data_IF_315392534803
#
_entry.id   IF_315392534803
#
_cell.length_a   1.000
_cell.length_b   1.000
_cell.length_c   1.000
_cell.angle_alpha   90.00
_cell.angle_beta   90.00
_cell.angle_gamma   90.00
#
_symmetry.space_group_name_H-M   'P 1'
#
loop_
_entity.id
_entity.type
_entity.pdbx_description
1 polymer ?
#
# COMPACT_ATOMS: atom_id res chain seq x y z
N UNK A 1 16.80 -9.98 9.96
CA UNK A 1 15.84 -9.50 9.24
C UNK A 1 14.55 -10.73 9.35
N UNK A 2 13.07 -10.57 9.41
CA UNK A 2 12.63 -11.70 9.80
C UNK A 2 11.17 -11.62 8.79
N UNK A 3 10.83 -12.92 8.14
CA UNK A 3 10.02 -13.00 7.09
C UNK A 3 9.24 -13.74 7.58
N UNK A 4 7.77 -13.47 7.74
CA UNK A 4 6.32 -14.19 7.98
C UNK A 4 5.40 -14.17 6.98
N UNK A 5 4.74 -15.26 6.79
CA UNK A 5 3.80 -15.83 6.01
C UNK A 5 2.20 -15.04 6.96
N UNK A 6 1.74 -14.50 5.69
CA UNK A 6 0.18 -13.72 5.78
C UNK A 6 -0.69 -13.81 4.96
N UNK A 7 -1.30 -12.36 4.81
CA UNK A 7 -2.55 -12.47 3.88
C UNK A 7 -2.99 -11.02 3.87
N UNK A 8 -3.52 -10.47 2.80
CA UNK A 8 -3.78 -9.81 2.98
C UNK A 8 -5.22 -9.70 3.32
N UNK A 9 -5.54 -9.23 4.76
CA UNK A 9 -6.48 -9.25 5.22
C UNK A 9 -7.66 -8.24 5.01
N UNK A 10 -6.92 -6.79 4.75
CA UNK A 10 -7.81 -5.78 4.26
C UNK A 10 -7.64 -5.23 3.19
N UNK A 11 -8.22 -4.35 2.56
CA UNK A 11 -7.51 -3.57 1.36
C UNK A 11 -8.66 -2.28 1.35
N UNK A 12 -8.44 -1.00 0.77
CA UNK A 12 -9.02 0.10 0.80
C UNK A 12 -8.61 1.07 0.34
N UNK A 13 -9.21 1.90 -1.21
CA UNK A 13 -8.61 2.69 -2.22
C UNK A 13 -9.62 3.94 -1.56
N UNK A 14 -8.77 5.31 -1.11
CA UNK A 14 -8.93 6.42 -0.57
C UNK A 14 -8.22 7.38 -0.46
N UNK A 15 -9.19 8.09 1.01
CA UNK A 15 -8.49 8.95 1.60
C UNK A 15 -6.98 8.53 2.94
N UNK A 16 -6.02 8.87 3.11
CA UNK A 16 -5.21 8.16 4.06
C UNK A 16 -3.80 8.50 4.12
N UNK A 17 -2.81 7.93 4.95
CA UNK A 17 -1.20 8.25 5.12
C UNK A 17 -1.55 9.53 6.08
N UNK A 18 0.03 10.20 5.75
CA UNK A 18 -0.22 10.62 6.73
C UNK A 18 -1.24 12.11 7.09
N UNK A 19 -2.00 12.35 7.78
CA UNK A 19 -3.24 13.51 8.32
C UNK A 19 -4.28 12.74 7.49
N UNK A 20 -4.49 11.74 7.05
CA UNK A 20 -5.29 11.70 5.99
C UNK A 20 -5.04 12.63 4.81
N UNK A 21 -4.08 13.00 4.45
CA UNK A 21 -3.62 14.08 3.56
C UNK A 21 -3.32 13.80 2.13
N UNK A 22 -3.01 12.28 2.10
CA UNK A 22 -3.29 11.58 0.32
C UNK A 22 -4.64 10.88 -0.20
N UNK A 23 -4.28 10.52 -0.97
CA UNK A 23 -5.81 9.36 -1.74
C UNK A 23 -4.50 8.23 -2.35
N UNK A 24 -4.81 6.87 -2.09
CA UNK A 24 -4.10 5.85 -2.45
C UNK A 24 -4.44 4.81 -2.01
N UNK A 25 -4.06 3.64 -1.81
CA UNK A 25 -4.53 2.06 -1.69
C UNK A 25 -3.96 2.04 0.02
N UNK A 26 -4.70 1.38 0.73
CA UNK A 26 -3.90 1.25 2.65
C UNK A 26 -4.29 -0.19 2.24
N UNK A 27 -3.36 -1.18 2.82
CA UNK A 27 -3.36 -2.76 3.16
C UNK A 27 -2.98 -3.33 4.03
N UNK A 28 -3.67 -3.83 4.88
CA UNK A 28 -3.50 -4.77 6.14
C UNK A 28 -2.90 -5.90 5.79
N UNK A 29 -2.28 -6.23 6.39
CA UNK A 29 -0.94 -7.74 6.21
C UNK A 29 -0.94 -8.53 7.36
N UNK A 30 -1.30 -9.72 7.70
CA UNK A 30 -1.36 -10.33 8.78
C UNK A 30 -1.63 -11.91 8.74
N UNK A 31 -2.35 -12.61 9.74
CA UNK A 31 -2.82 -13.97 10.05
C UNK A 31 -3.79 -14.53 11.05
N UNK A 32 -3.78 -12.68 11.53
CA UNK A 32 -4.68 -13.01 12.84
C UNK A 32 -3.73 -13.19 13.86
N UNK A 33 -2.76 -13.20 14.38
CA UNK A 33 -1.56 -13.42 15.20
C UNK A 33 -1.08 -12.41 15.46
N UNK A 34 -0.55 -11.61 13.96
CA UNK A 34 0.04 -10.33 13.86
C UNK A 34 -0.35 -9.50 12.81
N UNK A 35 -0.45 -8.06 12.49
CA UNK A 35 -0.76 -7.37 11.52
C UNK A 35 0.38 -6.19 11.37
N UNK A 36 -0.11 -5.95 10.30
CA UNK A 36 0.92 -4.27 9.73
C UNK A 36 0.05 -3.80 8.59
N UNK A 37 0.17 -2.43 8.58
CA UNK A 37 -0.61 -1.61 7.54
C UNK A 37 0.36 -1.23 6.65
N UNK A 38 0.20 -1.16 5.24
CA UNK A 38 0.89 -0.38 4.27
C UNK A 38 0.06 0.66 3.40
N UNK A 39 0.95 1.66 3.36
CA UNK A 39 -0.26 2.20 2.62
C UNK A 39 1.09 3.48 1.42
N UNK A 40 0.51 3.51 -0.10
CA UNK A 40 0.72 3.88 -1.17
C UNK A 40 0.14 4.64 -1.64
N UNK A 41 0.40 5.90 -1.75
CA UNK A 41 -0.64 7.01 -2.54
C UNK A 41 0.50 8.59 -3.14
N UNK A 42 -0.08 9.33 -3.39
CA UNK A 42 0.16 10.97 -3.33
C UNK A 42 -0.73 11.46 -3.06
N UNK A 43 -0.04 13.03 -2.31
CA UNK A 43 -0.53 13.97 -1.51
C UNK A 43 -1.88 14.42 -2.86
N UNK A 44 -2.84 14.92 -1.99
CA UNK A 44 -4.35 15.33 -2.28
C UNK A 44 -4.73 16.78 -1.90
N UNK A 45 -4.28 18.04 -2.75
CA UNK A 45 -4.15 19.12 -2.56
C UNK A 45 -5.94 19.59 -1.80
N UNK A 46 -6.57 18.85 -1.92
CA UNK A 46 -8.12 19.15 -1.58
C UNK A 46 -7.82 19.06 0.02
N UNK A 47 -7.36 17.98 0.25
CA UNK A 47 -7.12 17.64 1.90
C UNK A 47 -5.84 18.63 2.45
N UNK A 48 -5.31 19.51 1.99
CA UNK A 48 -4.51 20.05 2.47
C UNK A 48 -3.88 20.85 1.91
N UNK A 49 -4.00 22.05 2.38
CA UNK A 49 -3.57 23.51 0.90
C UNK A 49 -1.60 23.04 1.54
N UNK A 50 -1.25 23.13 0.10
CA UNK A 50 0.21 23.64 0.02
C UNK A 50 0.43 24.84 0.58
N UNK A 51 1.63 25.02 1.68
CA UNK A 51 1.90 25.90 2.50
C UNK A 51 3.72 26.28 2.07
N UNK A 52 4.18 27.41 2.71
CA UNK A 52 5.45 27.57 2.47
C UNK A 52 6.28 26.55 3.35
N UNK A 53 5.76 25.92 4.23
CA UNK A 53 6.16 24.38 4.43
C UNK A 53 6.28 23.63 4.25
N UNK A 54 5.29 23.12 2.94
CA UNK A 54 4.96 21.90 2.44
C UNK A 54 6.62 21.69 1.56
N UNK A 55 6.38 20.58 1.59
CA UNK A 55 7.97 20.14 0.91
C UNK A 55 7.45 19.47 -0.36
N UNK A 56 6.25 19.16 -0.21
CA UNK A 56 6.40 18.28 -2.14
C UNK A 56 6.04 19.51 -3.29
N UNK A 57 6.16 19.03 -3.74
CA UNK A 57 5.80 19.44 -5.45
C UNK A 57 4.87 18.72 -6.66
N UNK A 58 4.59 19.68 -7.39
CA UNK A 58 3.24 18.75 -8.07
C UNK A 58 3.87 17.90 -8.97
N UNK A 59 5.24 17.99 -9.57
CA UNK A 59 5.85 16.87 -10.20
C UNK A 59 6.02 15.96 -9.38
N UNK A 60 6.52 15.86 -8.15
CA UNK A 60 6.42 14.60 -7.33
C UNK A 60 5.57 13.85 -7.02
N UNK A 61 4.34 14.49 -6.51
CA UNK A 61 2.85 14.31 -6.35
C UNK A 61 2.18 13.54 -7.87
N UNK A 62 2.94 14.01 -8.88
CA UNK A 62 2.57 13.44 -10.18
C UNK A 62 3.14 11.75 -10.37
N UNK A 63 4.71 11.97 -10.06
CA UNK A 63 5.28 10.59 -9.87
C UNK A 63 4.67 9.74 -8.80
N UNK A 64 4.27 10.21 -7.50
CA UNK A 64 3.59 9.32 -6.82
C UNK A 64 2.56 8.83 -6.99
N UNK A 65 1.71 9.55 -7.94
CA UNK A 65 0.18 9.23 -8.76
C UNK A 65 0.24 7.88 -9.46
N UNK A 66 1.52 8.24 -10.53
CA UNK A 66 1.96 7.29 -11.48
C UNK A 66 2.38 6.30 -10.75
N UNK A 67 3.42 5.95 -9.96
CA UNK A 67 3.32 4.98 -9.00
C UNK A 67 2.83 4.19 -8.63
N UNK A 68 1.81 4.88 -8.05
CA UNK A 68 0.52 4.33 -7.19
C UNK A 68 0.35 3.41 -8.50
N UNK A 69 -0.40 3.97 -9.32
CA UNK A 69 -1.10 3.20 -11.05
C UNK A 69 -0.26 2.02 -11.28
N UNK A 70 0.80 2.02 -10.94
CA UNK A 70 1.48 1.25 -11.54
C UNK A 70 1.97 0.31 -10.56
N UNK A 71 1.63 0.20 -9.19
CA UNK A 71 1.60 -0.33 -7.73
C UNK A 71 0.56 -1.67 -8.28
N UNK A 72 -1.00 -0.79 -8.22
CA UNK A 72 -2.14 -1.42 -8.25
C UNK A 72 -2.00 -2.27 -9.20
N UNK A 73 -1.54 -2.13 -10.84
CA UNK A 73 -2.07 -3.02 -11.68
C UNK A 73 -0.49 -3.89 -11.67
N UNK A 74 0.41 -3.74 -10.78
CA UNK A 74 1.30 -4.76 -10.27
C UNK A 74 0.64 -5.94 -9.52
N UNK A 75 -0.03 -5.54 -8.49
CA UNK A 75 -0.74 -6.36 -7.47
C UNK A 75 -1.58 -7.18 -8.36
N UNK A 76 -2.65 -6.60 -9.20
CA UNK A 76 -3.72 -7.56 -9.74
C UNK A 76 -3.63 -8.11 -10.67
N UNK A 77 -2.47 -8.41 -11.22
CA UNK A 77 -1.52 -9.14 -12.43
C UNK A 77 -1.00 -10.34 -11.32
N UNK A 78 -0.18 -9.97 -10.45
CA UNK A 78 0.25 -11.25 -9.58
C UNK A 78 -0.29 -12.05 -8.83
N UNK A 79 -1.41 -11.55 -8.39
CA UNK A 79 -2.73 -12.01 -7.78
C UNK A 79 -3.50 -12.47 -8.46
N UNK A 80 -3.42 -12.40 -9.70
CA UNK A 80 -4.71 -13.07 -10.88
C UNK A 80 -5.78 -12.36 -10.69
N UNK A 81 -5.67 -11.28 -10.24
CA UNK A 81 -7.69 -11.12 -10.29
C UNK A 81 -7.51 -9.32 -11.10
N UNK A 82 -9.13 -9.03 -11.11
CA UNK A 82 -9.38 -7.95 -12.36
C UNK A 82 -9.53 -6.42 -11.79
N UNK A 83 -9.58 -6.77 -9.41
CA UNK A 83 -9.98 -6.25 -9.10
C UNK A 83 -9.17 -5.65 -8.16
N UNK A 84 -9.22 -4.69 -6.74
CA UNK A 84 -8.74 -4.31 -5.51
C UNK A 84 -9.62 -4.95 -4.54
N UNK A 85 -10.67 -4.93 -4.56
CA UNK A 85 -11.72 -5.32 -3.86
C UNK A 85 -11.09 -7.23 -3.72
N UNK A 86 -11.55 -7.82 -4.43
CA UNK A 86 -10.44 -9.25 -4.65
C UNK A 86 -8.75 -9.55 -4.51
N UNK A 87 -8.44 -8.56 -3.93
CA UNK A 87 -6.97 -8.49 -3.21
C UNK A 87 -6.92 -9.31 -2.07
N UNK A 88 -8.64 -9.70 -1.35
CA UNK A 88 -8.72 -9.80 0.28
C UNK A 88 -8.16 -11.32 0.32
N UNK A 89 -7.39 -11.64 1.26
CA UNK A 89 -7.05 -13.52 1.68
C UNK A 89 -5.81 -13.59 0.51
N UNK A 90 -5.23 -12.73 -0.17
CA UNK A 90 -4.24 -13.01 -1.13
C UNK A 90 -3.06 -13.52 -0.65
N UNK A 91 -2.22 -14.52 -0.30
CA UNK A 91 -1.21 -14.88 0.64
C UNK A 91 0.13 -13.99 0.17
N UNK A 92 0.73 -13.28 1.54
CA UNK A 92 1.74 -12.77 1.47
C UNK A 92 3.00 -12.92 2.14
N UNK A 93 3.60 -12.69 1.82
CA UNK A 93 5.19 -12.70 2.65
C UNK A 93 6.06 -11.28 2.78
N UNK A 94 6.06 -11.27 4.43
CA UNK A 94 5.94 -10.10 4.94
C UNK A 94 7.70 -9.88 5.87
N UNK A 95 8.08 -8.88 5.07
CA UNK A 95 9.81 -8.92 6.16
C UNK A 95 9.56 -7.77 6.98
N UNK A 96 10.25 -8.09 7.93
CA UNK A 96 10.49 -7.37 9.42
C UNK A 96 11.73 -6.54 9.78
N UNK A 97 11.89 -5.95 9.87
CA UNK A 97 13.50 -5.15 10.27
C UNK A 97 13.16 -4.52 11.49
N UNK A 98 13.22 -5.58 12.81
CA UNK A 98 12.14 -5.40 14.02
C UNK A 98 11.11 -5.78 13.95
N UNK A 99 10.52 -4.51 14.97
CA UNK A 99 9.13 -4.98 14.46
C UNK A 99 8.58 -3.96 13.23
N UNK A 100 8.85 -3.31 12.66
CA UNK A 100 8.81 -2.68 11.69
C UNK A 100 9.14 -3.31 10.00
N UNK A 101 7.74 -2.84 9.22
CA UNK A 101 7.42 -3.11 7.97
C UNK A 101 8.52 -2.98 7.25
N UNK A 102 9.41 -3.62 6.28
CA UNK A 102 10.19 -3.43 5.63
C UNK A 102 9.97 -3.39 3.89
N UNK A 103 9.31 -4.49 3.44
CA UNK A 103 8.85 -4.67 2.28
C UNK A 103 7.86 -6.14 2.39
N UNK A 104 6.65 -6.45 1.67
CA UNK A 104 6.20 -7.57 1.33
C UNK A 104 5.97 -7.63 0.13
N UNK A 105 6.10 -8.80 -0.36
CA UNK A 105 5.18 -9.58 -1.88
C UNK A 105 4.11 -10.25 -1.64
N UNK A 106 3.46 -10.53 -2.82
CA UNK A 106 2.51 -11.53 -2.88
C UNK A 106 2.97 -13.04 -3.67
N UNK A 107 2.57 -14.20 -2.90
CA UNK A 107 3.31 -14.93 -3.14
C UNK A 107 2.80 -15.88 -4.61
N UNK A 108 3.23 -14.87 -5.77
CA UNK A 108 3.01 -15.27 -6.80
C UNK A 108 3.13 -16.95 -6.77
N UNK A 109 3.84 -18.00 -6.42
CA UNK A 109 4.27 -19.06 -6.49
C UNK A 109 3.20 -20.20 -5.58
N UNK A 110 2.46 -19.74 -5.01
CA UNK A 110 1.27 -20.31 -5.07
C UNK A 110 -0.01 -19.76 -5.09
N UNK A 111 -0.27 -19.38 -5.95
CA UNK A 111 -1.49 -18.74 -7.03
C UNK A 111 -1.51 -19.78 -7.97
#
# INVERSE_FOLDING_TARGET
>A
MEKKLGKIESVRFGHGGYQDACIGLSVTLGNGSWGVGDFKGGWDPEMIKRSENTKWTEEERNENLVDLMRFVSKLLKEAKVDSVDKLKNVPVEVTFDGVMLKEWRILTEVI
#
